data_IF_417108773792
#
_entry.id   IF_417108773792
#
_cell.length_a   1.000
_cell.length_b   1.000
_cell.length_c   1.000
_cell.angle_alpha   90.00
_cell.angle_beta   90.00
_cell.angle_gamma   90.00
#
_symmetry.space_group_name_H-M   'P 1'
#
loop_
_entity.id
_entity.type
_entity.pdbx_description
1 polymer ?
#
# COMPACT_ATOMS: atom_id res chain seq x y z
N UNK A 1 4.71 49.59 78.73
CA UNK A 1 5.37 48.15 79.40
C UNK A 1 6.45 47.28 78.50
N UNK A 2 7.46 47.55 78.71
CA UNK A 2 8.54 47.42 78.19
C UNK A 2 8.59 45.15 78.38
N UNK A 3 8.19 44.24 77.43
CA UNK A 3 8.59 43.19 77.52
C UNK A 3 9.62 42.83 78.37
N UNK A 4 9.33 41.60 79.32
CA UNK A 4 10.66 40.97 80.07
C UNK A 4 11.66 40.57 79.29
N UNK A 5 12.94 40.45 79.32
CA UNK A 5 13.97 39.91 78.63
C UNK A 5 13.31 38.42 77.96
N UNK A 6 12.62 37.60 79.15
CA UNK A 6 12.49 36.52 78.70
C UNK A 6 10.91 35.94 77.86
N UNK A 7 10.30 36.91 77.71
CA UNK A 7 9.99 36.99 76.82
C UNK A 7 10.20 37.54 75.20
N UNK A 8 11.14 38.33 75.03
CA UNK A 8 11.54 38.87 74.33
C UNK A 8 12.52 37.62 73.60
N UNK A 9 13.10 36.63 74.20
CA UNK A 9 13.89 35.15 73.71
C UNK A 9 13.28 34.62 73.48
N UNK A 10 12.02 34.40 73.82
CA UNK A 10 10.55 33.01 73.75
C UNK A 10 9.96 33.61 72.25
N UNK A 11 9.88 35.22 72.16
CA UNK A 11 9.54 35.45 70.49
C UNK A 11 10.46 35.16 69.69
N UNK A 12 11.55 35.61 70.01
CA UNK A 12 12.71 35.50 69.09
C UNK A 12 13.23 33.48 69.05
N UNK A 13 13.29 32.64 69.47
CA UNK A 13 13.48 31.61 69.22
C UNK A 13 11.67 31.18 68.98
N UNK A 14 10.91 31.04 69.22
CA UNK A 14 9.57 31.07 68.30
C UNK A 14 9.57 31.64 66.96
N UNK A 15 10.39 32.87 66.65
CA UNK A 15 10.08 33.45 65.25
C UNK A 15 10.92 32.75 64.86
N UNK A 16 12.25 32.35 64.87
CA UNK A 16 13.20 31.71 64.17
C UNK A 16 12.74 30.41 63.71
N UNK A 17 11.81 29.76 64.65
CA UNK A 17 11.46 28.16 64.24
C UNK A 17 10.74 28.39 63.58
N UNK A 18 9.53 29.25 63.62
CA UNK A 18 8.89 29.34 62.22
C UNK A 18 9.44 29.57 60.61
N UNK A 19 10.22 31.02 60.95
CA UNK A 19 11.08 31.06 59.80
C UNK A 19 11.74 29.81 58.76
N UNK A 20 12.76 29.33 59.83
CA UNK A 20 13.01 27.77 59.41
C UNK A 20 12.00 26.48 59.34
N UNK A 21 11.15 26.67 59.64
CA UNK A 21 9.56 25.66 59.29
C UNK A 21 9.20 26.19 58.16
N UNK A 22 9.06 27.21 57.85
CA UNK A 22 8.56 27.81 56.17
C UNK A 22 9.51 27.64 55.48
N UNK A 23 11.26 27.75 55.76
CA UNK A 23 11.98 27.64 54.52
C UNK A 23 12.39 26.29 54.39
N UNK A 24 11.76 25.34 55.50
CA UNK A 24 12.04 24.31 55.06
C UNK A 24 10.52 23.70 54.41
N UNK A 25 9.69 23.72 54.75
CA UNK A 25 8.92 23.89 54.05
C UNK A 25 8.46 24.22 52.25
N UNK A 26 9.26 25.70 52.10
CA UNK A 26 9.14 26.17 50.84
C UNK A 26 10.31 25.51 49.87
N UNK A 27 11.44 24.83 50.66
CA UNK A 27 12.41 24.14 49.84
C UNK A 27 12.04 23.15 49.76
N UNK A 28 11.00 21.77 50.06
CA UNK A 28 10.17 20.87 50.30
C UNK A 28 9.52 21.04 48.54
N UNK A 29 8.48 22.03 49.15
CA UNK A 29 7.17 22.38 47.99
C UNK A 29 8.21 22.62 46.44
N UNK A 30 9.27 23.65 46.73
CA UNK A 30 10.02 24.04 45.52
C UNK A 30 10.89 22.35 44.79
N UNK A 31 11.70 21.55 45.46
CA UNK A 31 12.15 20.51 45.53
C UNK A 31 10.91 19.56 44.66
N UNK A 32 9.54 19.02 45.47
CA UNK A 32 8.47 18.54 45.02
C UNK A 32 8.04 18.30 43.62
N UNK A 33 7.45 17.35 43.13
CA UNK A 33 7.15 16.96 42.21
C UNK A 33 6.07 17.78 41.48
N UNK A 34 5.62 18.43 43.15
CA UNK A 34 4.07 19.18 43.37
C UNK A 34 4.76 21.08 42.92
N UNK A 35 5.40 21.17 43.46
CA UNK A 35 5.99 22.72 43.45
C UNK A 35 6.67 22.68 42.30
N UNK A 36 7.58 21.33 41.18
CA UNK A 36 7.95 21.87 39.77
C UNK A 36 6.43 21.83 38.87
N UNK A 37 5.46 21.06 39.41
CA UNK A 37 4.08 21.19 38.55
C UNK A 37 3.32 22.47 38.26
N UNK A 38 3.46 22.91 39.71
CA UNK A 38 2.44 24.38 39.95
C UNK A 38 3.48 25.76 39.26
N UNK A 39 5.05 25.45 39.46
CA UNK A 39 5.84 26.41 38.91
C UNK A 39 5.34 26.27 37.03
N UNK A 40 5.54 25.10 37.09
CA UNK A 40 5.03 24.92 35.26
C UNK A 40 3.98 25.43 34.88
N UNK A 41 2.98 25.87 35.82
CA UNK A 41 1.48 25.89 35.60
C UNK A 41 1.70 27.46 35.78
N UNK A 42 2.23 28.16 36.12
CA UNK A 42 1.82 29.25 36.58
C UNK A 42 2.81 30.25 35.82
N UNK A 43 3.79 29.77 35.19
CA UNK A 43 4.82 30.03 34.22
C UNK A 43 4.10 29.81 32.73
N UNK A 44 2.87 29.03 32.42
CA UNK A 44 2.90 28.33 31.28
C UNK A 44 3.08 27.84 30.40
N UNK A 45 4.35 27.10 31.31
CA UNK A 45 5.64 25.96 30.29
C UNK A 45 4.08 24.89 30.28
N UNK A 46 4.08 24.16 29.03
CA UNK A 46 3.15 22.86 29.24
C UNK A 46 3.83 21.97 30.47
N UNK A 47 2.60 21.85 30.82
CA UNK A 47 2.67 20.73 32.32
C UNK A 47 3.04 19.31 31.86
N UNK A 48 4.20 19.29 31.67
CA UNK A 48 4.77 17.85 31.16
C UNK A 48 4.15 16.77 32.69
N UNK A 49 2.81 16.43 32.83
CA UNK A 49 2.81 15.15 33.32
C UNK A 49 3.75 14.50 32.75
N UNK A 50 4.65 13.56 33.24
CA UNK A 50 5.31 12.57 32.56
C UNK A 50 4.15 11.65 32.36
N UNK A 51 3.80 11.87 31.14
CA UNK A 51 2.77 10.71 30.42
C UNK A 51 3.36 9.57 30.77
N UNK A 52 3.00 8.67 32.23
CA UNK A 52 3.76 7.33 32.33
C UNK A 52 3.40 6.88 30.57
N UNK A 53 3.65 6.82 30.04
CA UNK A 53 3.81 5.97 28.67
C UNK A 53 3.96 4.71 28.93
N UNK A 54 3.04 4.30 29.21
CA UNK A 54 3.02 2.63 29.41
C UNK A 54 3.47 2.11 28.56
N UNK A 55 4.78 1.37 28.82
CA UNK A 55 5.84 0.99 27.49
C UNK A 55 5.36 0.18 27.04
N UNK A 56 4.18 -0.69 27.39
CA UNK A 56 3.47 -1.76 26.71
C UNK A 56 2.52 -1.37 25.55
N UNK A 57 2.07 0.06 26.11
CA UNK A 57 1.04 0.86 24.99
C UNK A 57 1.91 1.46 23.52
N UNK A 58 3.13 2.09 24.21
CA UNK A 58 3.86 2.39 23.17
C UNK A 58 4.53 1.74 22.27
N UNK A 59 4.86 0.42 22.96
CA UNK A 59 5.23 -1.09 22.12
C UNK A 59 4.39 -1.17 21.20
N UNK A 60 2.92 -1.33 21.50
CA UNK A 60 1.92 -1.53 20.77
C UNK A 60 1.92 -0.60 19.74
N UNK A 61 1.43 0.26 20.15
CA UNK A 61 1.42 1.44 19.17
C UNK A 61 2.43 1.94 17.81
N UNK A 62 3.67 1.09 18.26
CA UNK A 62 4.96 1.14 17.44
C UNK A 62 4.92 -0.38 16.54
N UNK A 63 4.24 -1.04 17.11
CA UNK A 63 4.55 -2.37 16.24
C UNK A 63 2.80 -2.23 15.19
N UNK A 64 1.89 -1.64 15.70
CA UNK A 64 0.71 -0.82 14.82
C UNK A 64 1.22 -0.51 13.89
N UNK A 65 2.00 0.71 13.84
CA UNK A 65 2.73 1.81 12.89
C UNK A 65 3.55 1.01 12.40
N UNK A 66 4.35 0.01 12.40
CA UNK A 66 5.39 -0.22 11.54
C UNK A 66 4.57 -1.88 10.80
N UNK A 67 3.44 -2.31 10.93
CA UNK A 67 2.69 -3.06 10.52
C UNK A 67 1.60 -2.37 9.43
N UNK A 68 1.01 -0.86 9.71
CA UNK A 68 0.65 -0.31 8.75
C UNK A 68 1.25 0.10 7.73
N UNK A 69 2.60 0.65 7.95
CA UNK A 69 3.68 0.64 7.13
C UNK A 69 3.97 -0.40 6.20
N UNK A 70 3.92 -1.52 6.49
CA UNK A 70 4.43 -3.19 5.85
C UNK A 70 3.09 -3.17 5.32
N UNK A 71 1.63 -3.11 5.26
CA UNK A 71 0.81 -3.21 4.77
C UNK A 71 0.70 -2.07 3.62
N UNK A 72 0.60 -0.67 4.04
CA UNK A 72 0.99 -0.28 3.04
C UNK A 72 2.10 -0.05 1.86
N UNK A 73 3.05 -0.69 2.33
CA UNK A 73 4.14 -1.38 1.10
C UNK A 73 3.81 -2.25 0.39
N UNK A 74 2.98 -3.76 0.70
CA UNK A 74 2.24 -4.43 0.36
C UNK A 74 1.05 -4.08 -0.79
N UNK A 75 0.35 -3.13 -0.48
CA UNK A 75 -0.52 -2.48 -1.08
C UNK A 75 -0.32 -2.05 -2.35
N UNK A 76 0.87 -1.07 -1.95
CA UNK A 76 2.06 -0.48 -3.66
C UNK A 76 1.98 -1.83 -4.24
N UNK A 77 2.47 -2.76 -3.43
CA UNK A 77 3.53 -3.60 -4.28
C UNK A 77 2.73 -4.72 -4.97
N UNK A 78 1.21 -5.01 -4.82
CA UNK A 78 0.31 -5.31 -5.06
C UNK A 78 -0.25 -4.43 -6.42
N UNK A 79 -0.56 -2.78 -6.44
CA UNK A 79 -1.03 -2.10 -7.26
C UNK A 79 0.32 -2.13 -8.70
N UNK A 80 1.42 -1.96 -8.56
CA UNK A 80 2.13 -2.69 -9.40
C UNK A 80 1.92 -3.73 -10.05
N UNK A 81 2.19 -4.63 -9.38
CA UNK A 81 1.26 -5.93 -10.06
C UNK A 81 0.11 -5.74 -10.56
N UNK A 82 -1.17 -5.20 -10.13
CA UNK A 82 -2.12 -4.61 -11.28
C UNK A 82 -1.67 -3.58 -12.71
N UNK A 83 -0.83 -3.09 -12.18
CA UNK A 83 -0.59 -2.31 -13.15
C UNK A 83 0.30 -2.86 -14.55
N UNK A 84 1.24 -4.08 -13.98
CA UNK A 84 1.87 -4.46 -14.71
C UNK A 84 0.91 -5.58 -15.96
N UNK A 85 0.00 -6.13 -15.15
CA UNK A 85 -1.67 -6.87 -15.47
C UNK A 85 -2.03 -5.77 -16.54
N UNK A 86 -2.32 -4.50 -16.47
CA UNK A 86 -2.72 -3.38 -17.23
C UNK A 86 -1.95 -3.71 -18.57
N UNK A 87 -0.63 -3.40 -18.70
CA UNK A 87 0.34 -3.35 -19.37
C UNK A 87 0.19 -4.21 -20.22
N UNK A 88 -0.03 -5.62 -19.85
CA UNK A 88 -0.20 -6.66 -20.84
C UNK A 88 -1.40 -6.92 -21.21
N UNK A 89 -2.68 -6.54 -20.67
CA UNK A 89 -3.63 -6.74 -21.01
C UNK A 89 -3.61 -5.35 -22.17
N UNK A 90 -2.86 -4.50 -22.54
CA UNK A 90 -3.50 -3.11 -23.35
C UNK A 90 -2.60 -3.99 -24.82
N UNK A 91 -1.80 -4.76 -24.58
CA UNK A 91 -0.49 -5.23 -25.36
C UNK A 91 -1.53 -6.44 -25.98
N UNK A 92 -2.15 -7.11 -25.56
CA UNK A 92 -2.87 -8.24 -25.70
C UNK A 92 -4.28 -7.42 -26.73
N UNK A 93 -4.87 -6.70 -26.23
CA UNK A 93 -6.52 -5.70 -26.96
C UNK A 93 -5.43 -5.12 -28.21
N UNK A 94 -3.93 -4.78 -28.31
CA UNK A 94 -3.70 -4.28 -29.65
C UNK A 94 -3.53 -5.29 -30.93
N UNK A 95 -3.43 -6.50 -30.07
CA UNK A 95 -2.87 -8.17 -30.53
C UNK A 95 -4.34 -8.79 -31.31
N UNK A 96 -5.33 -8.52 -30.58
CA UNK A 96 -6.84 -9.28 -30.62
C UNK A 96 -7.63 -8.12 -31.96
N UNK A 97 -6.94 -6.98 -31.55
CA UNK A 97 -7.52 -5.70 -32.45
C UNK A 97 -6.56 -6.20 -34.39
N UNK A 98 -5.57 -6.31 -34.21
CA UNK A 98 -4.81 -6.58 -35.38
C UNK A 98 -4.96 -8.07 -35.88
N UNK A 99 -5.53 -9.20 -34.98
CA UNK A 99 -6.09 -10.11 -35.72
C UNK A 99 -7.43 -9.78 -36.23
N UNK A 100 -8.35 -9.32 -35.83
CA UNK A 100 -9.56 -9.17 -36.17
C UNK A 100 -9.27 -7.97 -37.57
N UNK A 101 -8.29 -7.84 -37.97
CA UNK A 101 -8.39 -6.86 -39.19
C UNK A 101 -7.78 -7.84 -40.48
N UNK A 102 -6.73 -8.67 -39.59
CA UNK A 102 -6.25 -9.92 -40.19
C UNK A 102 -7.55 -10.85 -40.78
N UNK A 103 -8.72 -11.08 -39.97
CA UNK A 103 -9.94 -12.16 -40.29
C UNK A 103 -10.56 -10.89 -41.13
N UNK A 104 -11.01 -9.89 -40.93
CA UNK A 104 -11.77 -8.57 -41.96
C UNK A 104 -10.84 -8.62 -43.52
N UNK A 105 -9.69 -8.45 -43.79
CA UNK A 105 -8.80 -8.65 -44.92
C UNK A 105 -9.58 -10.03 -45.18
N UNK A 106 -9.47 -11.00 -45.07
CA UNK A 106 -9.59 -12.79 -45.11
C UNK A 106 -11.38 -12.68 -45.80
N UNK A 107 -11.90 -12.14 -44.93
CA UNK A 107 -13.72 -11.84 -45.27
C UNK A 107 -13.85 -11.29 -46.68
N UNK A 108 -13.29 -9.92 -46.92
CA UNK A 108 -13.10 -8.98 -47.77
C UNK A 108 -13.04 -9.53 -49.27
N UNK A 109 -11.76 -10.92 -48.79
CA UNK A 109 -11.44 -11.13 -50.05
C UNK A 109 -12.39 -12.40 -50.89
N UNK A 110 -13.31 -13.39 -49.68
CA UNK A 110 -14.05 -14.35 -49.78
C UNK A 110 -15.62 -13.45 -50.46
N UNK A 111 -15.70 -12.30 -49.93
CA UNK A 111 -17.14 -11.75 -50.66
C UNK A 111 -16.45 -10.53 -51.85
N UNK A 112 -14.89 -10.91 -52.53
CA UNK A 112 -14.83 -10.77 -53.42
C UNK A 112 -14.48 -9.42 -53.67
N UNK A 113 -14.83 -8.32 -52.21
CA UNK A 113 -14.51 -6.88 -52.03
C UNK A 113 -12.86 -6.66 -52.50
N UNK A 114 -12.11 -7.27 -52.29
CA UNK A 114 -10.55 -7.65 -52.16
C UNK A 114 -10.02 -8.42 -52.86
N UNK A 115 -8.94 -8.16 -54.41
CA UNK A 115 -8.37 -9.40 -54.20
C UNK A 115 -6.98 -9.87 -54.02
N UNK A 116 -7.07 -11.04 -52.87
CA UNK A 116 -5.99 -11.87 -52.26
C UNK A 116 -4.68 -12.04 -53.06
N UNK A 117 -4.58 -11.98 -54.41
CA UNK A 117 -3.48 -11.67 -55.08
C UNK A 117 -2.88 -10.85 -55.37
N UNK A 118 -3.83 -9.10 -54.91
CA UNK A 118 -3.44 -7.75 -54.82
C UNK A 118 -2.22 -7.67 -53.93
N UNK A 119 -0.68 -7.48 -54.37
CA UNK A 119 0.73 -6.86 -53.72
C UNK A 119 0.22 -5.84 -52.45
N UNK A 120 -1.02 -5.16 -52.48
CA UNK A 120 -1.42 -4.50 -51.30
C UNK A 120 -1.73 -5.16 -50.12
N UNK A 121 -2.96 -5.59 -50.94
CA UNK A 121 -3.55 -6.34 -49.53
C UNK A 121 -2.85 -7.23 -48.76
N UNK A 122 -1.61 -7.84 -49.80
CA UNK A 122 -0.83 -9.33 -48.78
C UNK A 122 -0.09 -8.32 -48.24
N UNK A 123 0.69 -7.13 -48.65
CA UNK A 123 1.30 -6.29 -47.74
C UNK A 123 1.00 -6.18 -46.47
N UNK A 124 -0.50 -5.28 -46.57
CA UNK A 124 -1.22 -4.66 -45.06
C UNK A 124 -1.45 -6.28 -44.39
N UNK A 125 -1.83 -7.46 -44.53
CA UNK A 125 -1.83 -8.73 -44.05
C UNK A 125 -0.82 -8.98 -42.98
N UNK A 126 0.59 -8.72 -43.79
CA UNK A 126 1.94 -8.98 -43.40
C UNK A 126 2.21 -7.50 -42.48
N UNK A 127 2.36 -6.60 -42.54
CA UNK A 127 2.35 -5.78 -41.87
C UNK A 127 1.52 -5.88 -40.66
N UNK A 128 0.20 -6.14 -40.31
CA UNK A 128 -0.40 -6.69 -39.32
C UNK A 128 0.06 -7.73 -38.52
N UNK A 129 0.51 -8.81 -39.51
CA UNK A 129 1.54 -9.64 -38.60
C UNK A 129 2.27 -8.97 -37.68
N UNK A 130 3.52 -8.30 -38.40
CA UNK A 130 4.90 -7.46 -38.18
C UNK A 130 4.19 -6.38 -37.17
N UNK A 131 3.56 -6.02 -36.93
CA UNK A 131 2.86 -5.17 -36.07
C UNK A 131 2.54 -6.08 -34.65
N UNK A 132 1.68 -7.22 -34.51
CA UNK A 132 1.66 -8.53 -33.49
C UNK A 132 3.25 -8.53 -32.78
N UNK A 133 3.78 -8.68 -34.04
CA UNK A 133 5.31 -9.55 -33.30
C UNK A 133 5.90 -8.35 -32.50
N UNK A 134 6.04 -6.95 -33.28
CA UNK A 134 6.09 -5.92 -33.08
C UNK A 134 5.58 -5.81 -30.71
N UNK A 135 4.40 -5.95 -31.20
CA UNK A 135 3.98 -5.87 -29.96
C UNK A 135 3.99 -6.64 -28.82
N UNK A 136 4.36 -8.04 -29.36
CA UNK A 136 5.24 -8.71 -28.08
C UNK A 136 6.16 -8.86 -28.12
N UNK A 137 7.32 -8.26 -28.91
CA UNK A 137 8.60 -8.12 -28.40
C UNK A 137 8.50 -6.93 -27.56
N UNK A 138 8.00 -5.51 -27.74
CA UNK A 138 7.87 -4.49 -27.14
C UNK A 138 6.67 -3.89 -25.98
N UNK A 139 5.59 -5.25 -25.09
CA UNK A 139 5.31 -5.10 -24.28
C UNK A 139 6.08 -5.18 -23.01
N UNK A 140 6.63 -4.30 -22.40
CA UNK A 140 7.72 -4.16 -21.48
C UNK A 140 7.03 -3.33 -20.18
N UNK A 141 6.93 -3.66 -19.16
CA UNK A 141 6.86 -3.08 -17.76
C UNK A 141 8.00 -3.06 -17.03
N UNK A 142 9.12 -2.03 -16.80
CA UNK A 142 10.22 -1.32 -16.36
C UNK A 142 11.36 -2.77 -16.19
N UNK A 143 11.06 -2.77 -17.84
CA UNK A 143 12.37 -3.81 -18.13
C UNK A 143 12.33 -5.57 -18.04
N UNK A 144 10.75 -5.90 -17.48
CA UNK A 144 10.15 -7.26 -17.51
C UNK A 144 8.97 -7.57 -18.86
N UNK A 145 9.46 -8.07 -19.50
CA UNK A 145 8.83 -8.55 -20.45
C UNK A 145 7.84 -9.24 -21.12
N UNK A 146 6.94 -8.78 -21.20
CA UNK A 146 5.58 -9.60 -20.40
C UNK A 146 4.97 -10.33 -21.55
N UNK A 147 4.96 -9.94 -22.44
CA UNK A 147 4.38 -11.51 -23.90
C UNK A 147 5.11 -12.13 -24.36
N UNK A 148 6.58 -11.63 -24.32
CA UNK A 148 7.74 -12.16 -24.93
C UNK A 148 8.43 -13.36 -24.00
N UNK A 149 7.97 -15.00 -24.60
CA UNK A 149 9.08 -15.90 -23.35
C UNK A 149 10.30 -15.91 -23.56
N UNK A 150 10.94 -15.59 -24.65
CA UNK A 150 12.50 -15.87 -25.15
C UNK A 150 13.40 -14.60 -24.05
N UNK A 151 12.29 -13.60 -23.48
CA UNK A 151 13.24 -12.43 -23.22
C UNK A 151 12.92 -12.99 -21.22
N UNK A 152 12.16 -14.22 -20.76
CA UNK A 152 11.90 -14.88 -19.56
C UNK A 152 13.09 -15.24 -19.25
N UNK A 153 13.38 -15.85 -17.80
CA UNK A 153 14.07 -16.59 -17.22
C UNK A 153 15.55 -15.57 -16.29
N UNK A 154 14.86 -14.59 -16.33
CA UNK A 154 15.73 -13.46 -15.54
C UNK A 154 15.53 -13.36 -14.19
N UNK A 155 16.61 -12.68 -13.41
CA UNK A 155 16.43 -12.17 -11.55
C UNK A 155 14.73 -11.64 -11.57
N UNK A 156 14.29 -10.90 -11.98
CA UNK A 156 12.66 -10.72 -12.31
C UNK A 156 11.57 -11.45 -12.50
N UNK A 157 11.97 -12.33 -13.84
CA UNK A 157 10.83 -12.95 -13.75
C UNK A 157 11.20 -14.43 -14.45
N UNK A 158 10.68 -15.52 -13.91
CA UNK A 158 11.00 -16.81 -13.91
C UNK A 158 10.97 -17.43 -15.52
N UNK A 159 11.82 -18.46 -16.24
CA UNK A 159 10.99 -19.21 -17.22
C UNK A 159 9.83 -19.38 -17.64
N UNK A 160 9.23 -19.76 -16.39
CA UNK A 160 7.64 -19.94 -16.24
C UNK A 160 6.56 -18.78 -16.68
N UNK A 161 7.51 -17.23 -16.96
CA UNK A 161 6.20 -16.46 -16.60
C UNK A 161 5.73 -15.75 -16.06
N UNK A 162 6.61 -16.30 -14.02
CA UNK A 162 5.77 -15.75 -13.00
C UNK A 162 7.05 -14.52 -12.39
N UNK A 163 6.18 -13.45 -12.13
CA UNK A 163 7.00 -12.53 -11.37
C UNK A 163 6.35 -12.59 -9.55
N UNK A 164 7.23 -12.48 -9.10
CA UNK A 164 7.24 -12.57 -7.36
C UNK A 164 6.81 -11.67 -7.07
N UNK A 165 5.98 -10.86 -6.22
CA UNK A 165 4.82 -10.01 -5.44
C UNK A 165 5.24 -10.24 -4.45
N UNK A 166 5.98 -9.45 -3.80
CA UNK A 166 6.19 -9.39 -2.00
C UNK A 166 4.86 -8.34 -1.63
N UNK A 167 4.25 -9.55 -1.09
CA UNK A 167 2.62 -8.62 -0.46
C UNK A 167 2.37 -8.72 1.38
N UNK A 168 3.86 -9.41 1.96
CA UNK A 168 3.85 -9.16 3.36
C UNK A 168 5.81 -9.59 4.08
N UNK A 169 5.65 -9.18 5.21
CA UNK A 169 7.01 -9.24 5.72
C UNK A 169 7.85 -10.69 5.24
N UNK A 170 6.98 -11.76 5.30
CA UNK A 170 7.30 -13.17 5.14
C UNK A 170 7.17 -13.49 3.82
N UNK A 171 6.30 -13.44 3.19
CA UNK A 171 5.72 -13.77 1.60
C UNK A 171 5.00 -12.61 0.43
N UNK A 172 4.87 -13.83 -0.24
CA UNK A 172 4.36 -12.68 -1.69
C UNK A 172 3.52 -14.21 -2.03
N UNK A 173 2.90 -13.42 -3.84
CA UNK A 173 2.55 -14.57 -4.90
C UNK A 173 2.94 -14.27 -5.98
N UNK A 174 3.01 -15.18 -6.69
CA UNK A 174 3.35 -15.12 -7.88
C UNK A 174 2.19 -14.33 -8.68
N UNK A 175 2.86 -13.35 -9.53
CA UNK A 175 1.87 -13.40 -10.80
C UNK A 175 2.10 -13.99 -11.88
N UNK A 176 1.37 -14.46 -12.90
CA UNK A 176 1.79 -15.41 -14.12
C UNK A 176 1.37 -14.96 -15.50
N UNK A 177 2.62 -14.45 -16.38
CA UNK A 177 2.28 -13.98 -17.74
C UNK A 177 2.25 -15.41 -18.34
N UNK A 178 1.67 -15.36 -19.80
CA UNK A 178 1.40 -16.58 -20.35
C UNK A 178 2.75 -16.44 -21.94
N UNK A 179 3.00 -17.05 -22.33
CA UNK A 179 3.88 -17.11 -23.62
C UNK A 179 2.86 -16.35 -24.89
N UNK A 180 2.99 -15.65 -25.70
CA UNK A 180 2.62 -15.05 -26.38
C UNK A 180 3.08 -15.24 -27.96
N UNK A 181 4.61 -15.28 -27.84
CA UNK A 181 5.73 -15.83 -28.74
C UNK A 181 4.83 -16.49 -29.58
N UNK A 182 5.41 -17.69 -28.53
CA UNK A 182 5.00 -19.27 -28.97
C UNK A 182 3.29 -19.70 -28.51
N UNK A 183 2.34 -19.51 -29.42
CA UNK A 183 1.05 -19.83 -29.10
C UNK A 183 0.85 -21.29 -28.33
N UNK A 184 0.01 -21.66 -27.55
CA UNK A 184 -0.63 -23.11 -27.50
C UNK A 184 -1.02 -24.02 -28.15
N UNK A 185 -1.84 -23.14 -29.44
CA UNK A 185 -2.66 -23.58 -30.22
C UNK A 185 -1.79 -24.49 -31.16
N UNK A 186 -0.25 -24.24 -31.67
CA UNK A 186 0.90 -24.48 -32.29
C UNK A 186 0.69 -24.11 -33.56
N UNK A 187 0.01 -22.75 -34.04
CA UNK A 187 0.08 -22.42 -34.92
C UNK A 187 1.27 -21.02 -34.59
N UNK A 188 2.32 -20.86 -35.80
CA UNK A 188 3.67 -20.05 -35.29
C UNK A 188 3.22 -18.55 -35.92
N UNK A 189 2.94 -17.38 -35.68
CA UNK A 189 3.31 -16.35 -36.36
C UNK A 189 3.53 -16.04 -37.79
N UNK A 190 4.69 -16.97 -37.82
CA UNK A 190 5.36 -17.02 -39.19
C UNK A 190 4.70 -17.88 -40.31
N UNK A 191 3.52 -18.48 -40.09
CA UNK A 191 2.75 -19.68 -40.97
C UNK A 191 1.41 -18.55 -41.18
N UNK A 192 1.31 -17.09 -40.52
CA UNK A 192 0.08 -16.66 -41.25
C UNK A 192 1.19 -15.78 -42.40
N UNK A 193 0.47 -15.48 -43.73
CA UNK A 193 1.16 -15.02 -45.03
C UNK A 193 0.17 -14.66 -46.28
N UNK A 194 0.64 -13.23 -46.08
CA UNK A 194 -0.21 -12.48 -47.16
C UNK A 194 -0.06 -13.26 -48.24
N UNK A 195 1.14 -13.97 -48.79
CA UNK A 195 1.24 -14.85 -49.85
C UNK A 195 0.06 -15.72 -50.35
N UNK A 196 -0.48 -16.72 -48.92
CA UNK A 196 -1.41 -17.66 -48.90
C UNK A 196 -2.73 -16.96 -49.50
N UNK A 197 -3.19 -15.86 -49.18
CA UNK A 197 -4.58 -15.63 -49.57
C UNK A 197 -5.21 -15.62 -51.22
N UNK A 198 -4.42 -15.72 -51.99
CA UNK A 198 -4.35 -15.58 -53.69
C UNK A 198 -5.61 -16.63 -53.73
N UNK A 199 -5.03 -18.21 -53.08
CA UNK A 199 -5.85 -19.26 -53.26
C UNK A 199 -6.76 -20.40 -52.20
N UNK A 200 -8.16 -20.25 -52.64
CA UNK A 200 -9.46 -20.69 -51.70
C UNK A 200 -8.99 -21.39 -50.55
N UNK A 201 -7.99 -22.30 -50.97
CA UNK A 201 -8.01 -23.74 -50.11
C UNK A 201 -6.56 -23.13 -48.56
N UNK A 202 -6.05 -22.55 -49.45
CA UNK A 202 -4.60 -22.24 -48.38
C UNK A 202 -5.39 -20.51 -47.47
N UNK A 203 -6.20 -19.23 -48.30
CA UNK A 203 -6.72 -19.13 -47.68
C UNK A 203 -7.78 -19.18 -46.19
N UNK A 204 -8.49 -20.74 -46.51
CA UNK A 204 -9.38 -21.18 -45.38
C UNK A 204 -8.13 -21.63 -44.13
N UNK A 205 -6.95 -22.01 -44.62
CA UNK A 205 -6.27 -22.62 -43.46
C UNK A 205 -5.87 -21.35 -42.93
N UNK A 206 -5.22 -20.05 -43.59
CA UNK A 206 -5.28 -18.61 -42.92
C UNK A 206 -6.42 -18.33 -42.05
N UNK A 207 -7.57 -17.99 -42.36
CA UNK A 207 -8.89 -18.32 -41.58
C UNK A 207 -8.51 -18.61 -40.20
N UNK A 208 -8.14 -20.38 -40.26
CA UNK A 208 -8.26 -21.03 -39.59
C UNK A 208 -7.32 -20.75 -38.62
N UNK A 209 -6.53 -20.07 -39.13
CA UNK A 209 -4.92 -19.99 -38.03
C UNK A 209 -5.18 -18.80 -37.53
N UNK A 210 -5.85 -17.74 -37.61
CA UNK A 210 -6.49 -16.22 -37.18
C UNK A 210 -7.26 -16.38 -35.95
N UNK A 211 -8.52 -17.48 -36.74
CA UNK A 211 -9.30 -17.76 -35.65
C UNK A 211 -9.00 -18.51 -34.22
N UNK A 212 -8.22 -19.59 -34.55
CA UNK A 212 -7.25 -19.87 -33.39
C UNK A 212 -6.23 -19.16 -32.29
N UNK A 213 -5.52 -18.40 -33.25
CA UNK A 213 -4.48 -17.41 -32.33
C UNK A 213 -6.21 -16.17 -31.40
N UNK A 214 -6.61 -15.86 -32.89
CA UNK A 214 -7.50 -14.72 -31.37
C UNK A 214 -8.46 -15.13 -30.62
N UNK A 215 -8.90 -16.97 -30.22
CA UNK A 215 -9.71 -17.21 -29.43
C UNK A 215 -8.65 -17.67 -28.41
N UNK A 216 -7.61 -17.97 -28.63
CA UNK A 216 -6.55 -17.96 -27.92
C UNK A 216 -5.96 -16.56 -27.17
N UNK A 217 -5.66 -15.61 -27.56
CA UNK A 217 -5.42 -14.73 -27.35
C UNK A 217 -6.91 -13.62 -26.64
N UNK A 218 -7.59 -13.75 -27.13
CA UNK A 218 -8.87 -13.20 -26.00
C UNK A 218 -9.16 -14.29 -24.45
N UNK A 219 -8.77 -15.29 -24.57
CA UNK A 219 -8.75 -16.22 -23.42
C UNK A 219 -7.65 -15.58 -22.68
N UNK A 220 -6.45 -15.53 -22.89
CA UNK A 220 -5.33 -14.56 -22.14
C UNK A 220 -5.82 -13.30 -21.83
N UNK A 221 -6.43 -12.10 -22.69
CA UNK A 221 -6.57 -10.82 -22.54
C UNK A 221 -7.86 -11.14 -21.22
N UNK A 222 -8.54 -11.90 -21.24
CA UNK A 222 -9.91 -12.37 -19.76
C UNK A 222 -9.12 -12.66 -18.85
N UNK A 223 -8.19 -13.93 -19.27
CA UNK A 223 -7.83 -13.87 -17.59
C UNK A 223 -6.82 -13.11 -17.04
N UNK A 224 -5.88 -11.84 -17.58
CA UNK A 224 -5.42 -10.84 -17.51
C UNK A 224 -6.29 -9.71 -16.97
N UNK A 225 -7.50 -9.51 -17.44
CA UNK A 225 -8.60 -8.40 -16.96
C UNK A 225 -8.97 -9.01 -15.75
N UNK A 226 -9.62 -10.41 -15.30
CA UNK A 226 -9.64 -10.91 -14.55
C UNK A 226 -8.80 -10.80 -13.08
N UNK A 227 -7.59 -10.75 -13.31
CA UNK A 227 -6.07 -10.41 -12.44
C UNK A 227 -6.25 -9.09 -12.05
N UNK A 228 -6.13 -8.55 -12.86
CA UNK A 228 -6.02 -6.89 -13.12
C UNK A 228 -7.26 -6.36 -11.43
N UNK A 229 -8.58 -6.67 -12.23
CA UNK A 229 -9.83 -6.42 -11.29
C UNK A 229 -9.57 -7.12 -9.89
N UNK A 230 -8.83 -8.47 -9.97
CA UNK A 230 -8.34 -9.22 -8.60
C UNK A 230 -7.44 -8.32 -7.55
N UNK A 231 -6.16 -7.89 -8.30
CA UNK A 231 -5.25 -7.02 -8.03
C UNK A 231 -5.51 -5.63 -7.30
N UNK A 232 -6.17 -5.25 -7.91
CA UNK A 232 -6.71 -3.92 -7.88
C UNK A 232 -7.95 -3.86 -6.45
N UNK A 233 -8.83 -4.55 -6.54
CA UNK A 233 -9.57 -5.01 -4.98
C UNK A 233 -8.69 -5.12 -4.02
N UNK A 234 -8.07 -6.31 -3.69
CA UNK A 234 -6.72 -6.72 -3.07
C UNK A 234 -6.00 -5.62 -2.34
N UNK A 235 -5.67 -4.61 -3.36
CA UNK A 235 -4.80 -3.29 -2.87
C UNK A 235 -5.54 -2.50 -2.34
N UNK A 236 -7.10 -2.29 -2.44
CA UNK A 236 -7.80 -1.48 -1.92
C UNK A 236 -8.14 -1.99 -0.60
N UNK A 237 -8.38 -2.95 -0.49
CA UNK A 237 -8.54 -3.95 1.13
C UNK A 237 -7.53 -3.93 1.82
N UNK A 238 -5.74 -3.97 1.37
CA UNK A 238 -4.85 -3.70 2.01
C UNK A 238 -4.50 -2.32 2.57
N UNK A 239 -5.27 -1.20 1.69
CA UNK A 239 -5.22 0.38 1.63
C UNK A 239 -6.07 0.64 2.84
N UNK A 240 -7.01 -0.26 3.14
CA UNK A 240 -8.43 -0.40 4.27
C UNK A 240 -7.67 -0.76 5.64
N UNK A 241 -7.14 -1.96 5.34
CA UNK A 241 -5.84 -2.63 6.44
C UNK A 241 -5.63 -1.70 7.07
N UNK A 242 -4.24 -0.82 6.17
CA UNK A 242 -3.09 -0.23 6.84
C UNK A 242 -4.13 1.64 7.32
N UNK A 243 -5.19 2.07 7.22
CA UNK A 243 -5.71 2.73 7.71
C UNK A 243 -6.35 2.64 9.07
N UNK A 244 -6.95 1.45 9.39
CA UNK A 244 -7.70 0.59 10.81
C UNK A 244 -6.66 0.74 11.64
N UNK A 245 -5.34 -0.01 11.04
CA UNK A 245 -4.16 0.34 11.39
C UNK A 245 -3.46 1.30 12.11
N UNK A 246 -3.48 2.42 11.39
CA UNK A 246 -3.01 3.87 12.05
C UNK A 246 -3.85 4.25 12.97
N UNK A 247 -5.61 4.52 13.08
CA UNK A 247 -6.53 4.51 13.61
C UNK A 247 -5.97 3.92 15.38
N UNK A 248 -6.19 2.18 15.02
CA UNK A 248 -5.94 2.15 16.37
C UNK A 248 -5.08 2.29 16.98
N UNK A 249 -3.58 2.35 16.37
CA UNK A 249 -1.81 2.76 16.86
C UNK A 249 -2.46 4.58 17.66
N UNK A 250 -3.73 5.22 16.61
CA UNK A 250 -3.72 6.42 17.36
C UNK A 250 -4.54 6.51 18.57
N UNK A 251 -5.40 5.80 18.54
CA UNK A 251 -6.54 5.33 19.55
C UNK A 251 -5.59 4.59 21.21
N UNK A 252 -4.60 4.10 20.47
CA UNK A 252 -3.78 3.51 21.83
C UNK A 252 -3.06 4.16 21.98
N UNK A 253 -2.57 5.47 21.43
CA UNK A 253 -1.84 6.50 22.13
C UNK A 253 -2.48 6.87 23.08
N UNK A 254 -1.87 7.18 24.71
CA UNK A 254 -3.02 7.81 25.66
C UNK A 254 -2.66 9.28 25.27
N UNK A 255 -3.77 10.11 23.89
CA UNK A 255 -4.08 11.27 23.70
C UNK A 255 -4.61 11.53 25.44
N UNK A 256 -3.97 11.61 26.17
CA UNK A 256 -4.58 12.62 27.29
C UNK A 256 -4.21 14.06 27.64
N UNK A 257 -4.85 14.92 26.79
CA UNK A 257 -4.87 16.37 27.47
C UNK A 257 -5.73 15.83 28.12
N UNK A 258 -6.31 15.01 28.75
CA UNK A 258 -7.82 14.96 29.81
C UNK A 258 -7.38 14.64 31.10
N UNK A 259 -5.88 14.93 31.35
CA UNK A 259 -6.17 14.99 32.98
C UNK A 259 -6.44 16.38 33.09
N UNK A 260 -7.71 16.95 32.76
CA UNK A 260 -8.63 18.07 33.27
C UNK A 260 -7.68 18.73 34.38
N UNK A 261 -7.74 19.68 34.66
CA UNK A 261 -7.37 20.36 36.53
C UNK A 261 -8.11 20.16 36.77
N UNK A 262 -9.90 19.94 36.73
CA UNK A 262 -10.28 18.81 37.97
C UNK A 262 -10.18 17.92 38.27
N UNK A 263 -9.60 16.91 37.69
CA UNK A 263 -9.20 15.83 38.10
C UNK A 263 -7.65 15.96 38.58
N UNK A 264 -6.83 16.87 38.19
CA UNK A 264 -5.69 16.67 39.24
C UNK A 264 -6.18 17.72 40.06
N UNK A 265 -6.92 18.28 40.45
CA UNK A 265 -7.41 18.88 41.56
C UNK A 265 -7.85 18.17 42.88
N UNK A 266 -8.76 17.52 42.33
CA UNK A 266 -9.50 16.07 42.70
C UNK A 266 -8.40 15.38 43.51
N UNK A 267 -7.88 14.65 42.66
CA UNK A 267 -6.27 13.74 43.36
C UNK A 267 -5.68 14.74 44.25
N UNK A 268 -4.98 15.76 43.67
CA UNK A 268 -4.50 16.50 44.76
C UNK A 268 -5.06 16.84 46.53
N UNK A 269 -6.42 17.12 46.49
CA UNK A 269 -7.24 17.34 47.47
C UNK A 269 -7.56 16.04 48.15
N UNK A 270 -7.86 15.00 47.31
CA UNK A 270 -7.83 13.60 48.00
C UNK A 270 -6.70 13.04 48.85
N UNK A 271 -5.10 13.26 47.86
CA UNK A 271 -3.86 12.89 48.43
C UNK A 271 -3.62 13.81 50.03
N UNK A 272 -3.97 15.44 50.20
CA UNK A 272 -3.67 16.34 50.82
C UNK A 272 -4.79 16.16 52.46
N UNK A 273 -5.69 15.56 51.85
CA UNK A 273 -6.87 15.72 53.21
C UNK A 273 -7.43 14.29 53.26
N UNK A 274 -6.67 13.53 53.53
CA UNK A 274 -6.54 11.95 54.18
C UNK A 274 -8.06 11.86 54.54
N UNK A 275 -9.01 11.10 53.55
CA UNK A 275 -10.20 10.37 54.07
C UNK A 275 -11.09 11.22 55.07
N UNK A 276 -11.91 12.10 54.20
CA UNK A 276 -13.18 12.68 54.75
C UNK A 276 -14.50 12.50 53.88
N UNK A 277 -14.81 11.73 52.44
CA UNK A 277 -15.22 11.22 51.91
C UNK A 277 -15.30 10.18 51.46
N UNK A 278 -16.32 8.98 52.28
CA UNK A 278 -16.92 8.12 51.93
C UNK A 278 -17.42 7.88 50.50
N UNK A 279 -17.31 7.64 49.88
CA UNK A 279 -18.10 7.23 48.26
C UNK A 279 -19.61 6.76 48.74
N UNK A 280 -20.19 6.06 49.89
CA UNK A 280 -21.54 5.96 49.69
C UNK A 280 -22.54 6.55 49.91
N UNK A 281 -23.19 7.51 48.54
CA UNK A 281 -24.19 8.37 49.20
C UNK A 281 -24.61 8.49 47.64
#
# INVERSE_FOLDING_TARGET
MALTDLEKVFIYDYSSRLLERDMLTNQLFAGSAVGQNLRSLVLGGPVRATTFTNPFEEAISGTLRADAGATRQAARNVGEAASMMGVARTGMATISSALSDMENIIDKINTGELDGSSSVVQSDYNALRDKVLGTISGTDFNGIAMLDSTKWGTAQIDSGGKVFIQSDKSGGFDISFHAVDNPASGVNWSDLSGASLAVEGTRATQLGYVQSLASEMDSIQSMYQSKEDGLQSQELALQSQAQILDNAAQLRKPSDPGYSLEKLLADLILRDSGTIFDGTG
#
